data_IF_804713974193
#
_entry.id   IF_804713974193
#
_cell.length_a   1.000
_cell.length_b   1.000
_cell.length_c   1.000
_cell.angle_alpha   90.00
_cell.angle_beta   90.00
_cell.angle_gamma   90.00
#
_symmetry.space_group_name_H-M   'P 1'
#
loop_
_entity.id
_entity.type
_entity.pdbx_description
1 polymer ?
#
# COMPACT_ATOMS: atom_id res chain seq x y z
N UNK A 1 19.10 -11.60 0.98
CA UNK A 1 17.60 -11.50 1.56
C UNK A 1 17.77 -11.28 2.97
N UNK A 2 16.99 -10.70 3.50
CA UNK A 2 16.97 -9.93 4.73
C UNK A 2 15.52 -10.36 5.53
N UNK A 3 15.95 -10.46 6.71
CA UNK A 3 14.50 -10.41 7.40
C UNK A 3 13.89 -9.26 8.06
N UNK A 4 12.66 -9.19 7.88
CA UNK A 4 11.72 -7.51 8.31
C UNK A 4 10.73 -7.95 9.63
N UNK A 5 10.80 -7.48 10.16
CA UNK A 5 9.96 -7.86 11.04
C UNK A 5 8.63 -6.67 11.19
N UNK A 6 7.59 -6.53 11.15
CA UNK A 6 6.62 -5.67 11.15
C UNK A 6 5.46 -5.96 11.83
N UNK A 7 5.42 -5.52 13.29
CA UNK A 7 4.73 -5.05 14.33
C UNK A 7 3.49 -4.23 15.01
N UNK A 8 2.43 -4.42 15.22
CA UNK A 8 1.42 -3.14 15.67
C UNK A 8 2.80 -2.35 16.45
N UNK A 9 1.81 -1.06 16.31
CA UNK A 9 2.73 -0.11 17.16
C UNK A 9 1.42 1.02 17.57
N UNK A 10 1.58 1.82 19.13
CA UNK A 10 0.93 2.28 19.24
C UNK A 10 0.28 3.72 18.11
N UNK A 11 -1.07 3.81 18.47
CA UNK A 11 -1.62 5.07 17.77
C UNK A 11 -1.91 4.40 15.93
N UNK A 12 -2.36 3.31 15.68
CA UNK A 12 -2.37 2.94 14.32
C UNK A 12 -1.34 2.85 13.36
N UNK A 13 0.16 3.10 13.98
CA UNK A 13 1.17 2.65 13.00
C UNK A 13 1.51 1.16 13.79
N UNK A 14 2.34 1.12 11.88
CA UNK A 14 3.03 -0.33 12.18
C UNK A 14 4.84 -0.24 12.48
N UNK A 15 5.79 -0.81 13.23
CA UNK A 15 6.92 -0.79 13.45
C UNK A 15 7.18 -1.82 12.83
N UNK A 16 8.44 -0.82 11.94
CA UNK A 16 9.53 -2.13 10.84
C UNK A 16 10.63 -2.11 11.39
N UNK A 17 11.26 -3.21 11.64
CA UNK A 17 12.57 -3.92 12.14
C UNK A 17 13.53 -4.85 11.25
N UNK A 18 14.64 -4.37 10.84
CA UNK A 18 15.75 -5.46 9.96
C UNK A 18 16.83 -5.36 10.25
N UNK A 19 18.11 -5.92 10.23
CA UNK A 19 19.20 -5.56 10.35
C UNK A 19 19.42 -4.25 8.96
N UNK A 20 20.34 -3.28 9.41
CA UNK A 20 20.68 -2.32 8.78
C UNK A 20 20.91 -2.75 7.28
N UNK A 21 20.21 -2.38 6.44
CA UNK A 21 20.32 -2.95 4.63
C UNK A 21 19.44 -1.67 4.08
N UNK A 22 20.90 -1.26 2.96
CA UNK A 22 20.58 0.38 2.34
C UNK A 22 19.52 -0.01 0.95
N UNK A 23 19.26 -1.61 0.83
CA UNK A 23 17.96 -1.81 -0.27
C UNK A 23 16.86 -1.42 0.73
N UNK A 24 16.71 -2.27 1.86
CA UNK A 24 15.41 -1.84 2.41
C UNK A 24 14.74 -0.44 2.53
N UNK A 25 15.84 0.29 3.19
CA UNK A 25 15.69 1.40 3.21
C UNK A 25 15.31 2.33 2.09
N UNK A 26 15.75 1.90 0.74
CA UNK A 26 15.93 2.57 0.06
C UNK A 26 14.23 1.81 -0.69
N UNK A 27 13.87 1.23 -0.61
CA UNK A 27 12.94 0.29 -0.95
C UNK A 27 11.65 0.96 0.00
N UNK A 28 11.82 1.34 1.61
CA UNK A 28 11.02 2.45 2.56
C UNK A 28 10.74 3.72 1.68
N UNK A 29 11.60 4.18 1.31
CA UNK A 29 11.74 5.66 0.51
C UNK A 29 10.80 5.74 -0.38
N UNK A 30 11.27 4.68 -1.28
CA UNK A 30 10.46 4.67 -2.48
C UNK A 30 8.76 4.47 -2.51
N UNK A 31 8.29 3.53 -2.20
CA UNK A 31 7.33 3.08 -1.88
C UNK A 31 6.07 3.64 -0.84
N UNK A 32 6.60 4.23 0.37
CA UNK A 32 5.60 5.00 1.54
C UNK A 32 6.43 6.49 1.15
N UNK A 33 4.42 7.10 1.03
CA UNK A 33 5.01 8.41 0.89
C UNK A 33 5.46 9.04 2.30
N UNK A 34 6.42 10.31 2.46
CA UNK A 34 7.33 10.63 3.70
C UNK A 34 6.31 11.12 4.68
N UNK A 35 5.13 11.69 4.70
CA UNK A 35 4.33 12.24 5.84
C UNK A 35 3.97 10.68 6.45
N UNK A 36 3.54 9.17 5.89
CA UNK A 36 3.16 8.00 6.74
C UNK A 36 4.23 7.23 6.83
N UNK A 37 5.78 7.76 6.91
CA UNK A 37 6.87 7.04 7.34
C UNK A 37 7.44 8.11 8.59
N UNK A 38 8.12 7.61 9.56
CA UNK A 38 8.87 8.06 10.39
C UNK A 38 10.45 7.06 10.85
N UNK A 39 11.64 7.58 10.89
CA UNK A 39 12.51 6.70 11.76
C UNK A 39 12.54 7.31 12.64
N UNK A 40 13.18 5.99 13.97
CA UNK A 40 13.32 6.47 15.30
C UNK A 40 13.94 6.16 15.53
N UNK A 41 15.24 6.72 16.05
CA UNK A 41 16.39 6.31 16.33
C UNK A 41 16.60 5.75 18.17
N UNK A 42 15.72 6.34 18.89
CA UNK A 42 15.65 5.61 20.18
C UNK A 42 15.07 3.96 20.32
N UNK A 43 14.30 3.62 19.40
CA UNK A 43 14.15 2.32 19.42
C UNK A 43 14.53 1.45 17.72
N UNK A 44 15.43 2.04 17.34
CA UNK A 44 16.23 1.85 15.82
C UNK A 44 15.43 1.43 15.00
N UNK A 45 13.64 1.97 14.60
CA UNK A 45 13.21 0.80 13.61
C UNK A 45 12.40 2.46 13.13
N UNK A 46 11.83 1.83 11.77
CA UNK A 46 11.04 2.64 11.37
C UNK A 46 9.43 2.43 11.84
N UNK A 47 8.34 3.84 12.01
CA UNK A 47 6.82 3.90 12.16
C UNK A 47 6.11 4.05 10.92
N UNK A 48 5.66 3.04 10.70
CA UNK A 48 4.80 3.65 9.53
C UNK A 48 3.17 3.12 9.49
N UNK A 49 2.42 4.34 8.82
CA UNK A 49 1.37 4.28 9.03
C UNK A 49 0.19 2.92 8.62
N UNK A 50 -0.61 1.96 9.21
CA UNK A 50 -1.24 0.72 9.33
C UNK A 50 -1.64 0.57 7.77
N UNK A 51 -2.22 1.28 7.31
CA UNK A 51 -2.95 1.02 5.47
C UNK A 51 -1.30 1.21 4.55
N UNK A 52 -0.52 1.47 4.76
CA UNK A 52 0.87 1.62 4.16
C UNK A 52 1.34 0.12 4.13
N UNK A 53 1.19 -0.43 5.27
CA UNK A 53 2.26 -1.38 5.81
C UNK A 53 1.86 -3.02 4.74
N UNK A 54 0.67 -2.79 4.42
CA UNK A 54 0.31 -4.07 3.30
C UNK A 54 1.17 -4.04 2.18
N UNK A 55 1.30 -2.85 1.95
CA UNK A 55 1.62 -2.20 0.80
C UNK A 55 3.28 -3.17 0.23
N UNK A 56 4.23 -2.08 1.27
CA UNK A 56 5.30 -2.38 2.08
C UNK A 56 5.64 -3.96 2.24
N UNK A 57 4.40 -4.45 2.54
CA UNK A 57 4.75 -6.11 2.95
C UNK A 57 5.17 -6.75 1.48
N UNK A 58 4.20 -6.51 0.93
CA UNK A 58 3.93 -7.47 -0.51
C UNK A 58 5.38 -6.87 -1.64
N UNK A 59 5.62 -5.65 -1.24
CA UNK A 59 6.95 -5.30 -2.15
C UNK A 59 8.70 -6.04 -1.72
N UNK A 60 8.56 -5.92 -0.34
CA UNK A 60 9.46 -6.64 0.15
C UNK A 60 9.44 -8.00 -0.11
N UNK A 61 8.27 -8.85 0.11
CA UNK A 61 8.79 -10.21 -0.64
C UNK A 61 8.67 -9.91 -1.79
N UNK A 62 8.46 -9.07 -2.48
CA UNK A 62 8.17 -9.17 -4.29
C UNK A 62 10.10 -9.55 -4.67
N UNK A 63 10.38 -8.54 -3.91
CA UNK A 63 12.23 -8.22 -3.57
C UNK A 63 12.65 -9.34 -3.32
N UNK A 64 12.23 -10.23 -2.65
CA UNK A 64 12.91 -11.80 -1.75
C UNK A 64 13.46 -11.46 -0.22
N UNK A 65 12.59 -10.60 0.49
CA UNK A 65 12.95 -10.22 1.97
C UNK A 65 11.80 -11.49 2.42
N UNK A 66 12.45 -11.93 3.82
CA UNK A 66 11.26 -12.65 4.43
C UNK A 66 10.66 -11.40 5.62
N UNK A 67 9.39 -11.49 5.33
CA UNK A 67 8.58 -10.95 6.22
C UNK A 67 7.74 -11.42 6.95
N UNK A 68 7.99 -10.96 8.35
CA UNK A 68 7.40 -11.37 9.66
C UNK A 68 6.17 -10.64 10.50
N UNK A 69 5.36 -10.73 10.11
CA UNK A 69 4.46 -9.98 11.30
C UNK A 69 2.85 -10.27 11.25
N UNK A 70 1.79 -9.93 12.17
CA UNK A 70 0.48 -10.67 11.57
C UNK A 70 0.02 -10.63 10.55
N UNK A 71 -0.19 -12.31 10.15
CA UNK A 71 -1.37 -12.33 8.63
C UNK A 71 -2.60 -11.41 8.79
N UNK A 72 -2.44 -10.57 8.02
CA UNK A 72 -3.80 -9.44 8.47
C UNK A 72 -4.24 -10.06 7.10
N UNK A 73 -5.84 -10.10 7.26
CA UNK A 73 -6.92 -9.99 6.41
C UNK A 73 -6.79 -8.12 5.90
N UNK A 74 -6.19 -7.68 6.12
CA UNK A 74 -6.24 -6.06 5.32
C UNK A 74 -5.74 -6.40 3.92
N UNK A 75 -4.45 -7.37 3.68
CA UNK A 75 -3.98 -7.82 2.24
C UNK A 75 -5.54 -7.93 1.80
N UNK A 76 -6.27 -8.35 1.65
CA UNK A 76 -7.88 -8.41 1.79
C UNK A 76 -8.76 -7.36 1.17
N UNK A 77 -8.59 -6.51 2.22
CA UNK A 77 -9.44 -5.37 2.46
C UNK A 77 -8.36 -4.37 1.50
N UNK A 78 -7.11 -3.95 1.62
CA UNK A 78 -6.67 -2.56 0.89
C UNK A 78 -6.85 -3.53 -0.47
N UNK A 79 -7.04 -4.42 -0.89
CA UNK A 79 -7.33 -4.82 -2.50
C UNK A 79 -8.66 -4.12 -3.04
N UNK A 80 -9.67 -4.39 -2.37
CA UNK A 80 -11.10 -4.02 -2.57
C UNK A 80 -11.74 -2.63 -2.13
N UNK A 81 -11.16 -1.69 -2.02
CA UNK A 81 -11.02 -0.21 -1.62
C UNK A 81 -12.33 0.21 -2.84
N UNK A 82 -11.56 0.12 -4.07
CA UNK A 82 -12.15 0.74 -5.41
C UNK A 82 -13.34 0.00 -5.49
N UNK A 83 -13.22 -1.68 -5.34
CA UNK A 83 -15.00 -2.12 -5.70
C UNK A 83 -15.37 -1.59 -4.97
N UNK A 84 -15.24 -1.47 -3.34
CA UNK A 84 -16.43 -0.91 -2.42
C UNK A 84 -16.72 0.77 -2.60
N UNK A 85 -15.82 1.58 -3.24
CA UNK A 85 -16.29 2.80 -3.92
C UNK A 85 -17.07 3.10 -4.87
N UNK A 86 -16.94 2.02 -5.95
CA UNK A 86 -17.69 1.47 -7.08
C UNK A 86 -19.42 0.92 -7.03
N UNK A 87 -19.48 -0.11 -5.62
CA UNK A 87 -20.25 -0.34 -5.50
C UNK A 87 -21.50 0.50 -5.20
N UNK A 88 -21.00 1.87 -3.84
CA UNK A 88 -21.30 2.92 -3.39
C UNK A 88 -21.63 3.58 -4.30
N UNK A 89 -21.15 4.01 -5.45
CA UNK A 89 -21.15 5.25 -6.30
C UNK A 89 -22.67 4.93 -7.47
N UNK A 90 -22.62 3.46 -7.36
CA UNK A 90 -23.31 2.75 -8.12
C UNK A 90 -22.73 3.18 -9.60
N UNK A 91 -23.37 1.95 -10.67
CA UNK A 91 -23.04 2.27 -11.88
C UNK A 91 -22.91 3.45 -13.15
N UNK A 92 -24.27 4.08 -12.78
CA UNK A 92 -23.75 5.39 -13.73
C UNK A 92 -22.89 6.37 -12.83
N UNK A 93 -22.34 6.53 -12.10
CA UNK A 93 -21.14 7.38 -11.35
C UNK A 93 -20.13 6.51 -11.65
N UNK A 94 -20.14 5.80 -11.35
CA UNK A 94 -18.65 4.83 -11.78
C UNK A 94 -17.56 5.22 -12.87
N UNK A 95 -17.82 5.38 -14.26
CA UNK A 95 -17.13 6.02 -15.08
C UNK A 95 -16.83 7.35 -14.79
N UNK A 96 -17.23 8.35 -14.86
CA UNK A 96 -16.95 9.53 -14.13
C UNK A 96 -15.90 9.54 -12.68
N UNK A 97 -16.24 8.41 -11.74
CA UNK A 97 -15.73 8.34 -10.45
C UNK A 97 -14.29 7.91 -11.11
N UNK A 98 -14.44 6.75 -12.04
CA UNK A 98 -13.02 5.94 -12.43
C UNK A 98 -12.10 7.59 -13.44
N UNK A 99 -13.07 8.15 -13.82
CA UNK A 99 -11.93 9.26 -14.69
C UNK A 99 -11.09 10.19 -13.78
N UNK A 100 -12.02 10.64 -13.02
CA UNK A 100 -11.78 11.64 -11.94
C UNK A 100 -10.22 10.94 -11.12
N UNK A 101 -10.40 9.95 -10.52
CA UNK A 101 -9.28 9.11 -9.88
C UNK A 101 -7.90 9.02 -10.83
N UNK A 102 -8.38 8.67 -11.81
CA UNK A 102 -7.55 8.41 -13.02
C UNK A 102 -6.49 9.22 -13.01
N UNK A 103 -7.15 10.71 -13.27
CA UNK A 103 -6.42 11.60 -13.37
C UNK A 103 -5.58 11.88 -11.87
N UNK A 104 -5.72 11.66 -11.35
CA UNK A 104 -5.17 12.10 -10.21
C UNK A 104 -3.79 11.13 -9.63
N UNK A 105 -4.36 9.54 -9.74
CA UNK A 105 -3.67 8.36 -9.43
C UNK A 105 -2.48 7.96 -10.65
N UNK A 106 -3.23 8.32 -12.07
CA UNK A 106 -2.20 7.94 -12.80
C UNK A 106 -0.60 8.10 -12.77
N UNK A 107 0.32 7.43 -12.87
CA UNK A 107 1.99 7.24 -12.86
C UNK A 107 2.30 8.97 -13.52
N UNK A 108 1.94 9.25 -14.20
CA UNK A 108 2.05 10.52 -14.92
C UNK A 108 1.80 11.87 -14.14
N UNK A 109 0.91 11.60 -13.11
CA UNK A 109 0.31 13.09 -12.15
C UNK A 109 1.59 13.15 -11.37
N UNK A 110 1.49 14.64 -10.75
CA UNK A 110 2.59 14.62 -9.89
C UNK A 110 2.08 13.54 -8.59
N UNK A 111 0.97 13.91 -8.29
CA UNK A 111 0.34 13.05 -7.18
C UNK A 111 0.41 11.52 -7.15
N UNK A 112 0.65 10.73 -8.66
CA UNK A 112 0.50 9.99 -9.21
C UNK A 112 0.59 8.11 -8.24
N UNK A 113 0.41 7.45 -8.39
CA UNK A 113 0.40 6.39 -7.46
C UNK A 113 0.56 5.05 -8.38
N UNK A 114 1.30 4.50 -9.16
CA UNK A 114 1.32 3.17 -9.87
C UNK A 114 0.77 2.22 -9.41
N UNK A 115 0.53 1.62 -8.23
CA UNK A 115 0.18 0.11 -7.40
C UNK A 115 -1.52 1.13 -7.25
N UNK A 116 -2.32 2.02 -6.55
CA UNK A 116 -3.10 2.71 -6.97
C UNK A 116 -4.20 2.56 -8.17
N UNK A 117 -3.36 3.18 -8.92
CA UNK A 117 -3.75 3.52 -10.63
C UNK A 117 -4.30 1.68 -10.86
N UNK A 118 -3.33 0.82 -10.96
CA UNK A 118 -3.39 -0.63 -10.88
C UNK A 118 -4.80 -0.80 -10.67
N UNK A 119 -4.78 -0.84 -8.64
CA UNK A 119 -5.63 -1.51 -8.04
C UNK A 119 -7.31 -0.78 -8.36
N UNK A 120 -7.42 0.47 -9.38
CA UNK A 120 -8.45 1.04 -9.76
C UNK A 120 -8.51 0.21 -10.80
N UNK A 121 -8.00 0.08 -11.61
CA UNK A 121 -7.95 -0.21 -12.92
C UNK A 121 -8.84 -1.94 -13.15
N UNK A 122 -8.16 -2.77 -11.94
CA UNK A 122 -8.27 -4.22 -11.81
C UNK A 122 -9.79 -3.97 -10.94
N UNK A 123 -10.31 -3.11 -10.35
CA UNK A 123 -11.61 -3.09 -9.89
C UNK A 123 -12.60 -2.81 -10.96
N UNK A 124 -11.90 -1.97 -12.09
CA UNK A 124 -13.43 -1.38 -12.86
C UNK A 124 -13.39 -2.85 -13.95
N UNK A 125 -12.35 -3.26 -14.10
CA UNK A 125 -12.33 -4.71 -15.07
C UNK A 125 -13.26 -5.85 -14.80
N UNK A 126 -12.75 -6.17 -12.50
CA UNK A 126 -14.30 -6.99 -12.46
C UNK A 126 -15.26 -6.48 -12.57
N UNK A 127 -15.96 -5.33 -12.36
CA UNK A 127 -17.42 -4.73 -12.81
C UNK A 127 -17.64 -5.04 -14.19
N UNK A 128 -16.73 -4.99 -15.05
CA UNK A 128 -17.46 -4.90 -16.93
C UNK A 128 -17.45 -6.38 -17.04
N UNK A 129 -16.53 -7.49 -16.61
CA UNK A 129 -16.75 -8.47 -16.91
C UNK A 129 -16.57 -9.78 -15.42
N UNK A 130 -18.29 -9.72 -15.32
CA UNK A 130 -18.52 -10.18 -13.82
C UNK A 130 -18.28 -12.02 -14.54
N UNK A 131 -17.24 -12.81 -13.65
CA UNK A 131 -17.07 -13.73 -13.96
C UNK A 131 -18.41 -14.58 -13.33
#
# INVERSE_FOLDING_TARGET
MTAVAITPASGGRHSVRFAYDSAIVSLIKSTIPAYARSWSAHTRCWFIDADWTPLLAAELRYHGHTVTGPADPAQQQCTDWAKALFRAVGPQRTPAVYRALSKVLHPDAPTGCPILQQQLNAARTALTNPA
#
